data_IF_891966357661
#
_entry.id   IF_891966357661
#
_cell.length_a   1.000
_cell.length_b   1.000
_cell.length_c   1.000
_cell.angle_alpha   90.00
_cell.angle_beta   90.00
_cell.angle_gamma   90.00
#
_symmetry.space_group_name_H-M   'P 1'
#
loop_
_entity.id
_entity.type
_entity.pdbx_description
1 polymer ?
#
# COMPACT_ATOMS: atom_id res chain seq x y z
N UNK A 1 22.46 13.73 52.58
CA UNK A 1 22.14 14.97 52.31
C UNK A 1 20.36 14.73 52.01
N UNK A 2 19.27 15.15 52.85
CA UNK A 2 18.36 15.36 52.91
C UNK A 2 17.73 16.28 51.62
N UNK A 3 16.96 16.14 50.76
CA UNK A 3 16.31 17.17 49.69
C UNK A 3 14.85 16.68 49.43
N UNK A 4 14.20 17.42 49.68
CA UNK A 4 12.55 17.13 50.00
C UNK A 4 11.87 17.91 48.98
N UNK A 5 10.77 17.78 48.41
CA UNK A 5 9.68 18.54 47.33
C UNK A 5 10.39 19.29 46.10
N UNK A 6 8.79 18.90 45.51
CA UNK A 6 7.82 19.48 45.23
C UNK A 6 7.32 18.68 43.52
N UNK A 7 5.96 18.16 44.37
CA UNK A 7 4.35 18.41 43.24
C UNK A 7 4.56 19.49 42.33
N UNK A 8 4.65 19.49 40.96
CA UNK A 8 3.41 19.75 40.61
C UNK A 8 2.89 19.04 39.41
N UNK A 9 1.63 18.75 39.05
CA UNK A 9 0.91 17.65 38.29
C UNK A 9 0.44 18.68 37.68
N UNK A 10 0.86 18.85 36.05
CA UNK A 10 -0.13 19.73 35.09
C UNK A 10 -1.30 18.34 34.15
N UNK A 11 -2.19 18.52 34.79
CA UNK A 11 -3.47 18.18 34.00
C UNK A 11 -4.38 19.25 32.76
N UNK A 12 -3.88 19.28 31.76
CA UNK A 12 -4.32 19.28 30.36
C UNK A 12 -5.07 18.86 29.56
N UNK A 13 -6.74 19.06 29.77
CA UNK A 13 -7.27 18.36 29.29
C UNK A 13 -7.99 19.69 27.80
N UNK A 14 -7.49 19.14 26.85
CA UNK A 14 -8.32 19.82 25.91
C UNK A 14 -9.62 18.58 25.06
N UNK A 15 -10.84 19.18 25.58
CA UNK A 15 -11.46 18.68 24.52
C UNK A 15 -12.14 19.49 23.00
N UNK A 16 -11.90 18.77 22.23
CA UNK A 16 -11.99 19.33 21.01
C UNK A 16 -13.65 18.90 20.54
N UNK A 17 -14.92 19.47 20.79
CA UNK A 17 -15.98 18.93 20.53
C UNK A 17 -15.88 18.65 18.84
N UNK A 18 -16.51 17.55 18.58
CA UNK A 18 -17.29 17.41 17.06
C UNK A 18 -18.60 18.21 16.58
N UNK A 19 -18.04 18.63 15.52
CA UNK A 19 -19.57 19.08 14.72
C UNK A 19 -20.00 18.63 13.35
N UNK A 20 -20.91 17.70 13.48
CA UNK A 20 -21.60 16.86 12.15
C UNK A 20 -21.76 18.35 11.16
N UNK A 21 -20.98 18.07 10.01
CA UNK A 21 -21.71 18.96 8.99
C UNK A 21 -22.37 17.69 8.32
N UNK A 22 -24.11 18.29 8.20
CA UNK A 22 -25.10 17.32 7.90
C UNK A 22 -25.53 18.52 6.68
N UNK A 23 -25.95 18.56 5.47
CA UNK A 23 -26.68 19.47 4.38
C UNK A 23 -27.54 18.49 3.27
N UNK A 24 -28.76 17.79 3.72
CA UNK A 24 -29.51 17.15 2.69
C UNK A 24 -30.52 18.44 1.69
N UNK A 25 -30.61 18.41 0.81
CA UNK A 25 -31.71 19.08 -0.11
C UNK A 25 -31.62 18.35 -1.79
N UNK A 26 -32.18 17.61 -2.44
CA UNK A 26 -33.14 17.38 -2.91
C UNK A 26 -33.35 18.67 -4.03
N UNK A 27 -34.28 18.40 -4.89
CA UNK A 27 -34.69 17.48 -5.85
C UNK A 27 -34.99 18.05 -7.47
N UNK A 28 -35.16 16.70 -8.33
CA UNK A 28 -35.62 16.45 -9.50
C UNK A 28 -36.02 17.47 -10.57
N UNK A 29 -35.41 17.50 -11.63
CA UNK A 29 -35.96 17.28 -12.89
C UNK A 29 -35.42 16.63 -14.14
N UNK A 30 -35.59 15.13 -14.67
CA UNK A 30 -36.77 15.27 -15.49
C UNK A 30 -36.93 15.67 -17.13
N UNK A 31 -36.15 14.89 -17.54
CA UNK A 31 -36.53 14.89 -19.54
C UNK A 31 -36.45 13.09 -19.97
N UNK A 32 -37.49 13.59 -20.55
CA UNK A 32 -38.10 12.22 -21.57
C UNK A 32 -37.26 12.48 -22.82
N UNK A 33 -37.39 11.38 -23.54
CA UNK A 33 -37.25 10.93 -24.75
C UNK A 33 -36.79 12.18 -25.98
N UNK A 34 -35.83 11.80 -26.79
CA UNK A 34 -36.12 11.45 -28.41
C UNK A 34 -34.93 11.45 -29.25
N UNK A 35 -34.66 10.36 -29.74
CA UNK A 35 -34.13 9.95 -30.99
C UNK A 35 -33.79 11.22 -32.55
N UNK A 36 -32.53 11.37 -32.35
CA UNK A 36 -32.31 12.43 -33.82
C UNK A 36 -31.22 11.00 -34.35
N UNK A 37 -31.42 9.99 -35.55
CA UNK A 37 -30.74 9.97 -36.33
C UNK A 37 -29.87 10.58 -37.52
N UNK A 38 -28.79 10.29 -37.53
CA UNK A 38 -27.72 10.51 -38.51
C UNK A 38 -26.80 9.20 -38.73
N UNK A 39 -26.87 9.14 -40.34
CA UNK A 39 -26.97 7.55 -40.75
C UNK A 39 -25.28 7.88 -40.64
N UNK A 40 -24.91 5.87 -41.12
CA UNK A 40 -23.55 5.54 -41.86
C UNK A 40 -22.23 6.22 -40.50
N UNK A 41 -21.23 5.03 -40.37
CA UNK A 41 -21.02 3.75 -41.23
C UNK A 41 -21.09 2.75 -40.30
N UNK A 42 -21.17 1.37 -40.72
CA UNK A 42 -21.28 -0.01 -40.04
C UNK A 42 -19.87 -0.48 -40.12
N UNK A 43 -19.64 -0.66 -38.61
CA UNK A 43 -18.47 -1.99 -38.23
C UNK A 43 -19.51 -2.82 -37.47
N UNK A 44 -19.59 -4.14 -37.71
CA UNK A 44 -19.86 -5.32 -37.01
C UNK A 44 -19.29 -5.71 -36.56
N UNK A 45 -18.78 -5.85 -35.69
CA UNK A 45 -18.00 -6.93 -34.99
C UNK A 45 -19.12 -7.16 -33.69
N UNK A 46 -19.74 -8.68 -33.87
CA UNK A 46 -20.49 -9.62 -33.02
C UNK A 46 -19.31 -10.03 -32.05
N UNK A 47 -18.83 -10.20 -30.28
CA UNK A 47 -18.27 -10.67 -30.08
C UNK A 47 -18.54 -9.98 -28.66
N UNK A 48 -19.72 -10.44 -28.06
CA UNK A 48 -19.65 -11.43 -26.96
C UNK A 48 -18.91 -10.87 -25.76
N UNK A 49 -19.75 -10.45 -24.93
CA UNK A 49 -19.47 -9.67 -23.44
C UNK A 49 -19.51 -10.84 -22.84
N UNK A 50 -17.70 -11.42 -22.42
CA UNK A 50 -17.17 -12.37 -21.38
C UNK A 50 -16.75 -11.08 -20.39
N UNK A 51 -17.50 -10.99 -19.02
CA UNK A 51 -16.52 -10.93 -18.09
C UNK A 51 -15.41 -10.11 -17.95
N UNK A 52 -14.14 -9.35 -18.52
CA UNK A 52 -12.83 -8.98 -18.05
C UNK A 52 -12.75 -7.94 -17.24
N UNK A 53 -13.19 -8.19 -16.34
CA UNK A 53 -12.80 -6.94 -14.68
C UNK A 53 -11.97 -7.37 -13.73
N UNK A 54 -11.21 -7.98 -14.35
CA UNK A 54 -10.68 -8.30 -13.04
C UNK A 54 -8.44 -8.28 -12.89
N UNK A 55 -8.10 -8.27 -14.65
CA UNK A 55 -7.20 -8.31 -15.48
C UNK A 55 -6.60 -6.71 -15.23
N UNK A 56 -7.73 -5.97 -15.26
CA UNK A 56 -6.98 -4.24 -15.60
C UNK A 56 -7.24 -3.42 -14.23
N UNK A 57 -7.82 -4.37 -13.12
CA UNK A 57 -8.13 -3.90 -12.05
C UNK A 57 -6.64 -4.39 -11.64
N UNK A 58 -6.26 -5.35 -11.43
CA UNK A 58 -5.14 -6.11 -11.01
C UNK A 58 -3.99 -5.20 -11.35
N UNK A 59 -3.53 -5.08 -12.48
CA UNK A 59 -2.44 -4.25 -13.44
C UNK A 59 -2.55 -3.25 -13.12
N UNK A 60 -3.82 -1.82 -12.92
CA UNK A 60 -3.86 -1.01 -11.65
C UNK A 60 -3.74 -0.38 -10.35
N UNK A 61 -4.24 -1.90 -9.72
CA UNK A 61 -3.65 -2.15 -8.37
C UNK A 61 -1.46 -2.19 -8.41
N UNK A 62 -0.95 -2.70 -9.22
CA UNK A 62 0.05 -3.41 -8.78
C UNK A 62 1.29 -1.71 -9.75
N UNK A 63 0.22 -1.33 -10.32
CA UNK A 63 1.17 -0.15 -10.89
C UNK A 63 1.22 1.16 -9.70
N UNK A 64 0.01 1.22 -9.08
CA UNK A 64 -0.65 2.05 -8.04
C UNK A 64 0.43 2.03 -7.38
N UNK A 65 0.71 0.46 -6.28
CA UNK A 65 1.44 -0.20 -5.70
C UNK A 65 3.06 0.18 -5.87
N UNK A 66 3.59 -0.01 -7.11
CA UNK A 66 4.80 -0.03 -7.49
C UNK A 66 5.39 1.64 -7.58
N UNK A 67 4.33 2.83 -8.07
CA UNK A 67 4.62 4.09 -8.03
C UNK A 67 5.07 4.71 -6.53
N UNK A 68 3.80 4.40 -5.79
CA UNK A 68 3.99 5.28 -4.46
C UNK A 68 5.07 4.81 -3.93
N UNK A 69 5.52 3.38 -3.87
CA UNK A 69 6.73 2.98 -3.44
C UNK A 69 8.19 3.73 -3.66
N UNK A 70 7.61 3.91 -5.34
CA UNK A 70 9.33 4.43 -5.78
C UNK A 70 9.51 5.83 -5.18
N UNK A 71 7.79 6.43 -5.62
CA UNK A 71 7.96 7.86 -4.60
C UNK A 71 8.24 8.18 -3.19
N UNK A 72 7.89 7.34 -2.15
CA UNK A 72 8.26 7.18 -1.02
C UNK A 72 10.31 7.19 -0.66
N UNK A 73 10.24 5.98 -1.98
CA UNK A 73 11.87 6.28 -2.10
C UNK A 73 12.90 7.13 -2.92
N UNK A 74 12.43 8.14 -2.77
CA UNK A 74 12.71 9.21 -3.12
C UNK A 74 12.61 10.68 -2.05
N UNK A 75 11.65 10.59 -1.26
CA UNK A 75 11.83 11.20 -0.15
C UNK A 75 12.06 11.23 1.10
N UNK A 76 13.40 10.50 0.94
CA UNK A 76 14.93 10.16 1.91
C UNK A 76 13.68 10.46 3.53
N UNK A 77 12.75 9.52 4.04
CA UNK A 77 12.17 8.84 5.03
C UNK A 77 13.16 8.57 5.61
N UNK A 78 13.09 8.56 6.96
CA UNK A 78 14.20 7.47 8.00
C UNK A 78 13.57 6.36 8.28
N UNK A 79 14.24 5.15 8.52
CA UNK A 79 13.89 3.97 9.02
C UNK A 79 13.66 4.61 10.17
N UNK A 80 12.62 3.98 11.17
CA UNK A 80 12.55 4.24 12.41
C UNK A 80 11.35 2.96 12.86
N UNK A 81 11.86 2.07 13.68
CA UNK A 81 11.57 0.71 14.50
C UNK A 81 9.82 1.32 15.00
N UNK A 82 8.67 0.05 14.32
CA UNK A 82 7.36 0.48 14.34
C UNK A 82 6.73 1.65 14.31
N UNK A 83 7.52 2.24 13.00
CA UNK A 83 6.76 3.43 12.10
C UNK A 83 6.31 3.13 10.65
N UNK A 84 5.24 4.07 10.73
CA UNK A 84 4.20 3.78 9.63
C UNK A 84 3.71 5.01 8.60
N UNK A 85 4.61 5.94 8.92
CA UNK A 85 4.42 7.31 8.60
C UNK A 85 5.51 7.99 7.70
N UNK A 86 4.88 9.00 7.30
CA UNK A 86 6.11 9.81 6.38
C UNK A 86 7.23 10.28 7.07
N UNK A 87 7.18 10.65 8.59
CA UNK A 87 8.04 11.06 9.71
C UNK A 87 9.20 9.82 10.34
N UNK A 88 8.90 8.38 9.46
CA UNK A 88 9.48 7.47 9.64
C UNK A 88 8.62 6.22 9.39
N UNK A 89 9.43 5.37 9.12
CA UNK A 89 8.65 3.36 8.78
C UNK A 89 9.46 2.78 9.32
N UNK A 90 9.30 1.84 9.14
CA UNK A 90 9.81 0.36 9.16
C UNK A 90 9.45 -0.85 7.83
N UNK A 91 10.30 -1.84 7.73
CA UNK A 91 10.09 -2.94 6.76
C UNK A 91 8.65 -2.95 6.46
N UNK A 92 7.80 -3.25 7.45
CA UNK A 92 6.65 -3.79 7.51
C UNK A 92 5.26 -2.73 7.43
N UNK A 93 5.96 -1.24 8.30
CA UNK A 93 5.04 -0.32 7.86
C UNK A 93 5.47 0.86 6.72
N UNK A 94 6.18 0.25 6.30
CA UNK A 94 6.01 1.17 4.74
C UNK A 94 5.04 0.11 3.70
N UNK A 95 5.56 -1.33 4.18
CA UNK A 95 4.21 -2.15 3.23
C UNK A 95 3.40 -1.96 3.43
N UNK A 96 2.70 -1.89 4.48
CA UNK A 96 1.25 -1.57 4.88
C UNK A 96 0.83 -0.17 4.45
N UNK A 97 1.43 0.90 4.55
CA UNK A 97 0.89 2.37 4.53
C UNK A 97 0.68 2.26 2.84
N UNK A 98 1.79 1.91 2.06
CA UNK A 98 1.73 1.69 0.31
C UNK A 98 0.71 0.83 -0.18
N UNK A 99 0.34 -0.40 0.75
CA UNK A 99 -0.94 -0.87 0.18
C UNK A 99 -2.33 -0.57 0.84
N UNK A 100 -2.11 0.49 1.80
CA UNK A 100 -3.66 1.21 2.76
C UNK A 100 -3.66 2.31 1.82
N UNK A 101 -3.03 3.30 0.95
CA UNK A 101 -3.17 4.23 0.21
C UNK A 101 -3.56 3.84 -1.15
N UNK A 102 -2.53 3.16 -1.63
CA UNK A 102 -2.76 2.93 -3.40
C UNK A 102 -3.67 2.02 -3.72
N UNK A 103 -4.21 0.58 -2.64
CA UNK A 103 -5.12 -0.14 -2.93
C UNK A 103 -5.78 -0.34 -1.77
N UNK A 104 -6.03 0.37 -0.74
CA UNK A 104 -7.23 0.18 0.18
C UNK A 104 -6.92 -1.16 0.77
N UNK A 105 -6.01 -1.46 1.03
CA UNK A 105 -5.47 -3.04 1.79
C UNK A 105 -5.00 -3.26 2.81
N UNK A 106 -5.65 -3.56 3.69
CA UNK A 106 -4.55 -3.21 4.98
C UNK A 106 -3.83 -4.80 5.53
N UNK A 107 -2.31 -4.66 5.12
CA UNK A 107 -1.74 -5.89 5.46
C UNK A 107 -1.59 -6.29 6.84
N UNK A 108 -1.24 -4.84 7.98
CA UNK A 108 -1.03 -5.17 9.17
C UNK A 108 0.34 -4.52 9.40
N UNK A 109 1.02 -4.14 10.43
CA UNK A 109 2.31 -3.96 10.98
C UNK A 109 3.31 -4.85 10.93
N UNK A 110 2.96 -6.20 11.02
CA UNK A 110 3.69 -7.13 11.30
C UNK A 110 4.12 -8.38 10.25
N UNK A 111 5.49 -8.16 9.70
CA UNK A 111 5.75 -9.20 8.82
C UNK A 111 5.21 -10.35 8.50
N UNK A 112 5.04 -11.51 9.69
CA UNK A 112 4.54 -12.64 9.52
C UNK A 112 2.98 -12.66 9.62
N UNK A 113 1.94 -11.35 10.04
CA UNK A 113 0.87 -10.93 9.28
C UNK A 113 0.62 -10.60 7.99
N UNK A 114 1.30 -9.89 7.23
CA UNK A 114 1.49 -9.74 5.61
C UNK A 114 1.56 -11.00 5.14
N UNK A 115 2.25 -12.21 5.62
CA UNK A 115 2.74 -13.46 4.43
C UNK A 115 1.38 -13.90 4.79
N UNK A 116 0.44 -14.29 5.94
CA UNK A 116 -1.13 -14.48 5.61
C UNK A 116 -2.04 -13.98 4.67
N UNK A 117 -1.28 -12.63 4.19
CA UNK A 117 -2.14 -11.82 3.16
C UNK A 117 -1.95 -12.52 1.89
N UNK A 118 -0.61 -13.32 1.86
CA UNK A 118 -0.19 -13.44 0.22
C UNK A 118 -0.26 -14.60 -0.26
N UNK A 119 -0.27 -14.83 -1.30
CA UNK A 119 -0.09 -16.35 -2.14
C UNK A 119 1.52 -16.03 -2.51
N UNK A 120 1.99 -17.59 -1.82
CA UNK A 120 3.47 -17.71 -1.60
C UNK A 120 3.81 -17.73 -3.02
N UNK A 121 4.92 -17.73 -3.57
CA UNK A 121 5.75 -18.33 -4.79
C UNK A 121 7.23 -17.92 -4.94
N UNK A 122 7.52 -18.87 -5.73
CA UNK A 122 9.27 -18.69 -5.70
C UNK A 122 9.43 -16.92 -6.10
N UNK A 123 10.86 -16.31 -5.70
CA UNK A 123 11.37 -15.18 -6.21
C UNK A 123 11.53 -14.77 -7.48
N UNK A 124 11.81 -16.14 -8.22
CA UNK A 124 11.80 -15.60 -9.73
C UNK A 124 10.48 -15.47 -10.56
N UNK A 125 9.62 -15.43 -9.57
CA UNK A 125 8.34 -15.44 -10.36
C UNK A 125 7.48 -14.27 -9.87
N UNK A 126 8.51 -13.52 -9.27
CA UNK A 126 7.97 -11.80 -8.41
C UNK A 126 7.23 -11.53 -9.94
N UNK A 127 6.52 -10.73 -9.30
CA UNK A 127 5.83 -9.52 -10.45
C UNK A 127 6.07 -8.78 -9.82
N UNK A 128 5.73 -7.19 -10.48
CA UNK A 128 5.88 -5.64 -9.96
C UNK A 128 4.71 -5.72 -9.07
N UNK A 129 4.95 -4.88 -7.35
CA UNK A 129 3.76 -5.34 -6.83
C UNK A 129 3.80 -6.19 -5.86
N UNK A 130 4.85 -7.51 -6.02
CA UNK A 130 4.63 -8.37 -5.23
C UNK A 130 5.19 -8.18 -3.71
N UNK A 131 5.15 -8.76 -2.68
CA UNK A 131 6.04 -8.94 -1.40
C UNK A 131 7.08 -9.86 -1.34
N UNK A 132 8.14 -9.34 -0.96
CA UNK A 132 9.43 -10.09 -1.05
C UNK A 132 9.65 -10.28 0.51
N UNK A 133 9.74 -11.33 1.00
CA UNK A 133 10.04 -11.48 2.21
C UNK A 133 11.28 -12.65 2.70
N UNK A 134 11.93 -12.24 3.76
CA UNK A 134 13.39 -12.90 3.91
C UNK A 134 12.73 -13.45 5.38
N UNK A 135 13.64 -14.80 5.48
CA UNK A 135 13.87 -15.66 6.81
C UNK A 135 12.19 -16.62 6.00
N UNK A 136 12.55 -17.55 7.26
CA UNK A 136 11.09 -18.76 6.92
C UNK A 136 9.36 -17.95 6.71
N UNK A 137 8.87 -18.83 5.98
CA UNK A 137 7.39 -18.67 5.93
C UNK A 137 7.08 -19.11 7.51
N UNK A 138 5.90 -18.18 8.44
CA UNK A 138 6.27 -17.90 9.63
C UNK A 138 7.10 -17.68 10.85
N UNK A 139 8.23 -16.75 10.23
CA UNK A 139 9.55 -16.36 10.52
C UNK A 139 9.88 -15.38 9.87
N UNK A 140 9.07 -14.78 8.78
CA UNK A 140 9.78 -13.54 8.30
C UNK A 140 10.16 -12.71 9.18
N UNK A 141 11.89 -11.70 9.10
CA UNK A 141 12.25 -10.72 9.97
C UNK A 141 12.22 -9.44 8.81
N UNK A 142 12.43 -9.24 7.91
CA UNK A 142 11.99 -8.45 6.53
C UNK A 142 11.19 -8.76 6.04
N UNK A 143 10.74 -7.65 4.74
CA UNK A 143 9.58 -7.39 4.07
C UNK A 143 9.83 -6.35 3.21
N UNK A 144 9.78 -5.85 1.92
CA UNK A 144 10.13 -5.43 0.78
C UNK A 144 8.76 -5.29 -0.52
N UNK A 145 8.57 -4.38 -1.09
CA UNK A 145 7.95 -4.16 -2.39
C UNK A 145 8.72 -4.24 -3.89
N UNK A 146 8.02 -5.36 -4.48
CA UNK A 146 8.96 -5.83 -5.48
C UNK A 146 8.64 -4.83 -6.67
N UNK A 147 9.20 -4.17 -7.16
CA UNK A 147 8.91 -3.33 -8.49
C UNK A 147 9.63 -3.09 -9.54
N UNK A 148 10.04 -4.51 -10.14
CA UNK A 148 10.30 -5.36 -11.43
C UNK A 148 11.74 -4.95 -11.36
N UNK A 149 12.15 -5.77 -12.77
CA UNK A 149 13.50 -5.29 -12.80
C UNK A 149 14.93 -5.57 -11.96
N UNK A 150 14.28 -6.73 -11.01
CA UNK A 150 15.61 -7.59 -10.09
C UNK A 150 15.45 -6.42 -9.18
N UNK A 151 14.36 -5.20 -9.05
CA UNK A 151 14.56 -4.30 -7.96
C UNK A 151 12.84 -4.27 -7.20
N UNK A 152 13.77 -3.45 -5.65
CA UNK A 152 12.89 -3.75 -4.48
C UNK A 152 12.84 -2.65 -3.63
N UNK A 153 11.83 -1.75 -3.15
CA UNK A 153 11.59 -0.71 -2.26
C UNK A 153 11.60 -1.47 -1.17
N UNK A 154 12.45 -0.99 0.19
CA UNK A 154 12.63 -1.25 1.49
C UNK A 154 12.93 -0.22 2.75
N UNK A 155 12.34 -0.45 3.73
CA UNK A 155 13.03 0.26 4.60
C UNK A 155 13.82 -0.55 5.79
N UNK A 156 15.22 -0.26 5.05
CA UNK A 156 16.19 -1.59 5.45
C UNK A 156 16.37 -1.47 6.93
N UNK A 157 16.94 -0.78 7.57
CA UNK A 157 17.44 -0.85 8.68
C UNK A 157 17.50 1.17 9.51
N UNK A 158 17.71 1.16 11.15
CA UNK A 158 18.22 2.25 11.81
C UNK A 158 19.48 2.74 10.76
N UNK A 159 19.12 4.38 10.95
CA UNK A 159 20.29 4.76 10.37
C UNK A 159 20.41 5.33 8.45
N UNK A 160 19.50 4.33 8.21
CA UNK A 160 18.81 4.30 6.49
C UNK A 160 17.89 5.09 6.35
N UNK A 161 17.47 4.90 4.91
CA UNK A 161 16.05 5.87 4.66
C UNK A 161 15.77 4.64 3.64
N UNK A 162 13.86 4.94 3.57
CA UNK A 162 13.29 4.31 2.65
C UNK A 162 14.20 4.11 1.15
N UNK A 163 14.60 2.98 0.46
CA UNK A 163 15.56 3.59 -0.65
C UNK A 163 14.96 2.31 -1.74
N UNK A 164 15.39 2.24 -3.01
CA UNK A 164 15.09 1.32 -4.05
C UNK A 164 16.24 0.52 -3.60
N UNK A 165 16.35 -0.82 -4.10
CA UNK A 165 17.71 -1.44 -3.97
C UNK A 165 17.22 -2.43 -4.68
N UNK A 166 18.87 -3.45 -5.07
CA UNK A 166 18.63 -4.69 -6.04
C UNK A 166 18.83 -5.57 -5.32
N UNK A 167 18.16 -6.92 -5.92
CA UNK A 167 18.33 -8.08 -5.15
C UNK A 167 19.70 -8.59 -5.56
N UNK A 168 20.37 -9.07 -4.74
CA UNK A 168 21.72 -9.53 -4.82
C UNK A 168 21.86 -10.62 -3.95
N UNK A 169 22.82 -11.36 -3.76
CA UNK A 169 23.26 -12.74 -3.22
C UNK A 169 23.66 -12.41 -1.90
N UNK A 170 24.20 -11.54 -1.77
CA UNK A 170 24.63 -11.24 0.12
C UNK A 170 23.11 -10.97 0.56
N UNK A 171 21.45 -10.31 0.07
CA UNK A 171 20.50 -10.48 1.17
C UNK A 171 19.61 -10.85 -0.22
N UNK A 172 19.71 -12.41 -0.20
CA UNK A 172 18.59 -12.36 -1.03
C UNK A 172 16.83 -12.74 -0.40
N UNK A 173 16.21 -12.33 -0.70
CA UNK A 173 14.87 -12.93 -0.17
C UNK A 173 14.46 -14.03 0.16
N UNK A 174 13.96 -14.74 0.57
CA UNK A 174 13.68 -16.08 0.68
C UNK A 174 12.59 -16.61 0.07
N UNK A 175 11.49 -15.91 -0.15
CA UNK A 175 10.07 -16.28 -1.15
C UNK A 175 9.63 -14.80 -1.36
N UNK A 176 8.82 -14.81 -2.32
CA UNK A 176 7.95 -13.45 -2.91
C UNK A 176 6.36 -14.16 -2.62
N UNK A 177 5.29 -13.02 -2.86
CA UNK A 177 3.92 -13.47 -2.29
C UNK A 177 3.27 -12.22 -3.05
N UNK A 178 2.14 -12.32 -4.43
CA UNK A 178 1.22 -11.64 -4.64
C UNK A 178 0.14 -11.62 -3.12
N UNK A 179 -0.02 -10.08 -3.05
CA UNK A 179 -1.38 -9.78 -2.33
C UNK A 179 -2.66 -10.53 -2.54
N UNK A 180 -3.36 -11.03 -1.74
CA UNK A 180 -4.52 -11.32 -1.92
C UNK A 180 -5.72 -10.35 -1.90
N UNK A 181 -6.50 -10.18 -2.80
CA UNK A 181 -7.66 -9.57 -2.49
C UNK A 181 -9.07 -9.69 -2.32
#
# INVERSE_FOLDING_TARGET
>A
MKFNKSILAITSAAAFTLTPMISASANAAGHTSQSVSTSAQVYTSTVQATSYGSDTATDSTSTAVVNLAKKLASQSIPYVWGGESLQGMDCSGLTDYVYREAAGIQLGHYTVTQESKVTKKAVANAQPGDLLFWGAQGASYHVAIYIGNNQYVAAPQPGQNVSVQTINSAFMPSFAGTVNR
#
